data_IF_871628615951
#
_entry.id   IF_871628615951
#
_cell.length_a   1.000
_cell.length_b   1.000
_cell.length_c   1.000
_cell.angle_alpha   90.00
_cell.angle_beta   90.00
_cell.angle_gamma   90.00
#
_symmetry.space_group_name_H-M   'P 1'
#
loop_
_entity.id
_entity.type
_entity.pdbx_description
1 polymer ?
#
# COMPACT_ATOMS: atom_id res chain seq x y z
N UNK A 1 -3.57 4.59 -16.52
CA UNK A 1 -3.47 5.94 -15.45
C UNK A 1 -2.66 6.59 -16.20
N UNK A 2 -2.91 7.83 -16.60
CA UNK A 2 -2.04 8.98 -17.31
C UNK A 2 -1.48 9.98 -15.62
N UNK A 3 -0.61 10.84 -15.71
CA UNK A 3 -0.46 11.96 -14.81
C UNK A 3 -1.30 12.53 -14.31
N UNK A 4 -2.19 13.10 -15.02
CA UNK A 4 -3.04 13.77 -14.23
C UNK A 4 -4.44 13.30 -13.75
N UNK A 5 -4.87 11.52 -13.91
CA UNK A 5 -5.53 10.90 -12.86
C UNK A 5 -4.58 10.39 -11.75
N UNK A 6 -3.64 10.18 -11.69
CA UNK A 6 -3.02 10.34 -10.59
C UNK A 6 -3.00 11.65 -9.42
N UNK A 7 -2.25 12.32 -10.16
CA UNK A 7 -2.89 13.61 -9.62
C UNK A 7 -3.81 14.02 -8.64
N UNK A 8 -5.22 13.94 -9.72
CA UNK A 8 -6.53 13.82 -9.27
C UNK A 8 -6.74 12.87 -8.03
N UNK A 9 -5.98 11.51 -8.03
CA UNK A 9 -6.70 10.70 -6.81
C UNK A 9 -5.61 11.11 -5.92
N UNK A 10 -4.35 11.01 -5.79
CA UNK A 10 -4.02 11.50 -4.53
C UNK A 10 -4.15 12.59 -4.01
N UNK A 11 -4.79 13.80 -5.00
CA UNK A 11 -5.17 14.77 -4.34
C UNK A 11 -6.73 14.51 -3.02
N UNK A 12 -6.95 12.96 -3.34
CA UNK A 12 -8.03 12.67 -2.21
C UNK A 12 -7.76 12.32 -0.80
N UNK A 13 -6.06 11.95 -0.88
CA UNK A 13 -5.08 11.71 0.36
C UNK A 13 -4.70 13.24 0.48
N UNK A 14 -4.54 14.08 0.30
CA UNK A 14 -4.30 15.51 0.56
C UNK A 14 -2.80 15.44 0.09
N UNK A 15 -2.23 14.76 -0.52
CA UNK A 15 -0.74 14.47 -1.07
C UNK A 15 -0.69 15.49 -2.34
N UNK A 16 0.38 16.46 -2.71
CA UNK A 16 0.72 17.16 -3.89
C UNK A 16 2.00 16.00 -4.68
N UNK A 17 1.39 15.64 -5.94
CA UNK A 17 2.18 14.81 -6.92
C UNK A 17 3.60 15.88 -7.42
N UNK A 18 4.52 15.57 -6.78
CA UNK A 18 6.19 15.73 -7.13
C UNK A 18 6.38 14.80 -8.40
N UNK A 19 6.64 13.96 -8.11
CA UNK A 19 6.81 12.77 -9.62
C UNK A 19 6.41 11.22 -9.75
N UNK A 20 6.75 10.82 -10.42
CA UNK A 20 5.34 9.26 -10.10
C UNK A 20 6.30 8.33 -11.27
N UNK A 21 6.09 7.29 -10.93
CA UNK A 21 7.10 6.10 -11.27
C UNK A 21 6.04 4.98 -11.33
N UNK A 22 6.04 4.16 -12.73
CA UNK A 22 4.92 2.85 -12.74
C UNK A 22 5.90 1.71 -12.15
N UNK A 23 5.37 0.83 -10.90
CA UNK A 23 6.22 -0.06 -10.57
C UNK A 23 5.19 -1.27 -10.41
N UNK A 24 5.61 -2.52 -11.34
CA UNK A 24 4.13 -3.20 -11.60
C UNK A 24 3.20 -3.00 -11.94
N UNK A 25 2.30 -3.32 -10.82
CA UNK A 25 0.50 -3.24 -10.37
C UNK A 25 0.81 -2.04 -9.61
N UNK A 26 1.54 -1.58 -9.13
CA UNK A 26 1.41 -0.22 -8.23
C UNK A 26 2.08 1.20 -9.03
N UNK A 27 2.27 2.11 -8.68
CA UNK A 27 2.37 3.64 -8.80
C UNK A 27 3.15 4.23 -7.54
N UNK A 28 4.88 4.06 -7.72
CA UNK A 28 5.39 5.04 -6.57
C UNK A 28 5.63 6.28 -6.87
N UNK A 29 4.33 7.10 -5.96
CA UNK A 29 4.07 8.69 -5.98
C UNK A 29 4.85 9.32 -4.96
N UNK A 30 5.70 10.33 -5.90
CA UNK A 30 6.32 11.34 -4.86
C UNK A 30 5.66 11.93 -4.39
N UNK A 31 5.68 12.54 -3.25
CA UNK A 31 4.72 13.75 -3.09
C UNK A 31 5.33 14.76 -1.75
N UNK A 32 5.13 16.20 -1.66
CA UNK A 32 5.43 17.00 -0.56
C UNK A 32 5.60 16.67 0.19
N UNK A 33 4.64 15.60 0.71
CA UNK A 33 4.96 14.86 2.27
C UNK A 33 5.81 13.60 2.77
N UNK A 34 6.16 12.94 1.17
CA UNK A 34 7.02 11.79 1.34
C UNK A 34 6.56 10.69 0.19
N UNK A 35 7.12 9.21 -0.02
CA UNK A 35 6.67 8.55 -1.04
C UNK A 35 5.46 7.78 -0.69
N UNK A 36 4.84 7.43 -1.31
CA UNK A 36 3.43 6.99 -1.48
C UNK A 36 3.60 5.38 -2.54
N UNK A 37 2.58 4.40 -2.09
CA UNK A 37 2.22 3.51 -3.09
C UNK A 37 0.67 3.64 -3.12
N UNK A 38 0.72 4.00 -4.44
CA UNK A 38 -0.55 4.20 -5.45
C UNK A 38 -0.90 2.95 -5.50
N UNK A 39 -2.17 2.17 -5.46
CA UNK A 39 -3.00 0.86 -6.10
C UNK A 39 -3.73 0.45 -6.04
N UNK A 40 -4.28 0.44 -7.80
CA UNK A 40 -5.44 0.08 -7.91
C UNK A 40 -5.99 -1.26 -7.49
N UNK A 41 -7.57 -1.30 -6.68
CA UNK A 41 -7.80 -2.74 -6.41
C UNK A 41 -9.14 -2.91 -7.17
N UNK A 42 -8.99 -4.50 -7.07
CA UNK A 42 -10.19 -5.22 -8.32
C UNK A 42 -10.96 -5.74 -7.29
N UNK A 43 -11.16 -6.27 -6.04
CA UNK A 43 -11.90 -6.85 -5.74
C UNK A 43 -13.12 -5.65 -5.42
N UNK A 44 -14.21 -6.30 -4.79
CA UNK A 44 -15.18 -5.18 -4.05
C UNK A 44 -14.63 -4.51 -2.99
N UNK A 45 -15.56 -3.07 -2.94
CA UNK A 45 -14.87 -2.88 -1.66
C UNK A 45 -15.10 -3.30 -0.46
N UNK A 46 -16.00 -4.03 -0.17
CA UNK A 46 -15.99 -4.74 1.01
C UNK A 46 -14.65 -5.83 1.64
N UNK A 47 -14.41 -6.49 0.89
CA UNK A 47 -13.60 -7.35 0.74
C UNK A 47 -12.06 -6.36 0.72
N UNK A 48 -11.84 -5.33 0.20
CA UNK A 48 -11.06 -4.36 0.14
C UNK A 48 -10.32 -3.87 1.73
N UNK A 49 -11.76 -3.74 2.52
CA UNK A 49 -11.89 -3.01 3.82
C UNK A 49 -11.82 -4.33 4.82
N UNK A 50 -12.11 -5.27 4.33
CA UNK A 50 -11.37 -6.41 5.14
C UNK A 50 -10.39 -7.07 5.44
N UNK A 51 -9.67 -6.63 3.95
CA UNK A 51 -7.91 -6.84 3.74
C UNK A 51 -7.09 -5.62 5.24
N UNK A 52 -7.84 -4.52 4.75
CA UNK A 52 -7.11 -3.27 5.48
C UNK A 52 -7.09 -3.68 7.12
N UNK A 53 -8.63 -3.85 7.60
CA UNK A 53 -8.96 -4.25 9.33
C UNK A 53 -7.83 -5.61 9.65
N UNK A 54 -7.74 -6.24 8.82
CA UNK A 54 -7.06 -7.34 8.66
C UNK A 54 -5.32 -6.81 9.19
N UNK A 55 -4.65 -5.72 8.05
CA UNK A 55 -4.05 -5.64 8.41
C UNK A 55 -3.72 -4.69 9.52
N UNK A 56 -4.61 -4.27 10.13
CA UNK A 56 -4.63 -2.95 11.61
C UNK A 56 -5.13 -4.15 12.65
N UNK A 57 -5.97 -5.18 12.45
CA UNK A 57 -5.81 -6.16 13.55
C UNK A 57 -3.54 -6.75 13.88
N UNK A 58 -3.63 -7.37 12.52
CA UNK A 58 -1.53 -7.65 13.03
C UNK A 58 -0.84 -6.50 13.27
N UNK A 59 -1.23 -5.40 13.23
CA UNK A 59 -0.42 -4.59 13.57
C UNK A 59 -0.63 -4.40 15.25
N UNK A 60 -2.02 -3.87 15.69
CA UNK A 60 -2.28 -3.96 17.22
C UNK A 60 -1.88 -5.21 18.13
N UNK A 61 -1.73 -6.57 17.14
CA UNK A 61 -0.66 -7.56 17.67
C UNK A 61 0.69 -7.78 17.55
N UNK A 62 1.25 -6.50 17.09
CA UNK A 62 2.75 -6.49 17.19
C UNK A 62 3.20 -6.71 15.97
N UNK A 63 2.08 -7.12 14.98
CA UNK A 63 3.29 -7.35 13.23
C UNK A 63 3.43 -6.25 12.67
N UNK A 64 4.37 -5.54 12.44
CA UNK A 64 5.18 -4.43 12.18
C UNK A 64 5.60 -4.33 11.17
N UNK A 65 5.66 -5.49 10.21
CA UNK A 65 6.42 -5.78 9.00
C UNK A 65 6.03 -5.97 7.68
N UNK A 66 5.10 -4.58 7.89
CA UNK A 66 4.12 -4.24 6.72
C UNK A 66 3.67 -2.94 6.30
N UNK A 67 3.41 -2.67 4.99
CA UNK A 67 2.96 -1.31 4.38
C UNK A 67 1.67 -1.07 5.04
N UNK A 68 1.47 -0.18 5.96
CA UNK A 68 -0.19 0.64 6.66
C UNK A 68 -0.98 1.18 5.52
N UNK A 69 -2.17 0.93 5.25
CA UNK A 69 -2.99 2.08 4.50
C UNK A 69 -2.67 3.31 5.03
N UNK A 70 -2.87 4.23 4.03
CA UNK A 70 -3.42 5.58 4.52
C UNK A 70 -4.92 5.96 4.71
N UNK A 71 -5.64 6.65 5.48
CA UNK A 71 -6.85 7.51 5.35
C UNK A 71 -7.03 8.47 3.92
N UNK A 72 -7.68 8.58 3.32
CA UNK A 72 -8.19 9.77 3.01
C UNK A 72 -8.80 10.86 3.65
N UNK A 73 -8.40 11.63 3.03
CA UNK A 73 -8.64 13.36 4.12
C UNK A 73 -10.66 13.37 4.22
N UNK A 74 -11.56 12.60 3.56
CA UNK A 74 -12.67 12.32 4.10
C UNK A 74 -12.66 10.92 5.40
N UNK A 75 -11.87 10.34 6.05
CA UNK A 75 -11.19 9.21 6.53
C UNK A 75 -11.41 7.96 5.99
N UNK A 76 -11.83 7.86 4.48
CA UNK A 76 -12.38 6.34 3.98
C UNK A 76 -10.60 5.97 3.89
N UNK A 77 -10.68 4.46 3.79
CA UNK A 77 -9.85 3.90 3.00
C UNK A 77 -9.60 3.24 1.51
N UNK A 78 -10.64 3.67 1.31
CA UNK A 78 -10.40 3.62 -0.30
C UNK A 78 -11.71 4.25 -0.89
N UNK A 79 -10.73 4.97 -1.69
CA UNK A 79 -10.95 6.03 -2.99
C UNK A 79 -11.65 5.28 -4.32
N UNK A 80 -12.88 5.56 -4.89
CA UNK A 80 -13.27 5.31 -6.34
C UNK A 80 -13.00 6.75 -7.59
N UNK A 81 -12.45 5.98 -8.12
CA UNK A 81 -11.93 6.55 -9.50
C UNK A 81 -12.30 5.91 -10.61
N UNK A 82 -13.46 6.72 -11.82
CA UNK A 82 -13.54 6.05 -12.62
C UNK A 82 -14.42 4.73 -12.58
N UNK A 83 -14.73 4.09 -11.69
CA UNK A 83 -15.37 2.85 -11.19
C UNK A 83 -14.31 2.08 -10.78
N UNK A 84 -12.80 2.51 -10.66
CA UNK A 84 -11.79 1.71 -10.26
C UNK A 84 -11.51 2.14 -8.52
N UNK A 85 -11.09 1.26 -7.93
CA UNK A 85 -11.20 1.63 -6.44
C UNK A 85 -9.79 1.53 -6.07
N UNK A 86 -9.49 2.76 -5.20
CA UNK A 86 -7.51 3.13 -5.25
C UNK A 86 -7.41 2.71 -3.40
N UNK A 87 -6.47 2.85 -3.29
CA UNK A 87 -5.58 2.03 -1.97
C UNK A 87 -4.54 3.77 -1.98
N UNK A 88 -3.88 3.90 -1.15
CA UNK A 88 -2.77 4.57 -0.96
C UNK A 88 -2.22 3.94 0.30
N UNK A 89 -0.77 3.13 0.36
CA UNK A 89 -0.13 2.74 1.66
C UNK A 89 1.23 3.51 1.45
N UNK A 90 1.94 3.30 2.78
CA UNK A 90 3.26 3.56 3.09
C UNK A 90 4.28 3.12 1.81
N UNK A 91 4.74 4.00 2.01
CA UNK A 91 6.21 3.39 0.56
C UNK A 91 7.72 2.76 1.32
N UNK A 92 7.55 1.14 1.46
CA UNK A 92 8.74 0.50 2.25
C UNK A 92 9.86 0.81 1.28
N UNK A 93 10.63 1.22 1.59
CA UNK A 93 11.92 1.31 0.93
C UNK A 93 12.79 0.00 1.38
N UNK A 94 13.07 -1.01 0.55
CA UNK A 94 13.84 -2.20 -0.23
C UNK A 94 13.60 -2.89 -1.57
N UNK A 95 14.70 -3.80 -1.16
CA UNK A 95 14.73 -4.69 -2.76
C UNK A 95 13.91 -5.83 -2.72
N UNK A 96 13.41 -6.39 -3.40
CA UNK A 96 12.85 -7.70 -3.71
C UNK A 96 13.88 -9.27 -3.26
N UNK A 97 13.38 -9.86 -2.35
CA UNK A 97 14.39 -11.25 -2.10
C UNK A 97 14.61 -11.87 -3.51
N UNK A 98 15.92 -12.37 -3.35
CA UNK A 98 16.49 -12.78 -4.27
C UNK A 98 15.90 -14.49 -3.78
N UNK A 99 15.61 -15.13 -4.42
CA UNK A 99 14.98 -16.73 -3.85
C UNK A 99 15.74 -17.75 -4.15
N UNK A 100 17.00 -17.50 -4.66
CA UNK A 100 18.45 -18.14 -4.56
C UNK A 100 19.26 -18.14 -2.98
N UNK A 101 18.81 -17.05 -2.58
CA UNK A 101 19.60 -16.28 -1.55
C UNK A 101 19.24 -16.78 -0.17
N UNK A 102 19.64 -18.07 0.35
CA UNK A 102 19.23 -18.81 1.47
C UNK A 102 18.53 -18.07 2.98
N UNK A 103 19.60 -16.84 3.14
CA UNK A 103 19.55 -16.09 4.09
C UNK A 103 18.17 -15.31 4.18
N UNK A 104 17.81 -14.77 2.76
CA UNK A 104 16.69 -14.17 2.68
C UNK A 104 15.27 -15.31 2.62
N UNK A 105 15.29 -15.83 2.37
CA UNK A 105 14.78 -16.88 2.68
C UNK A 105 14.04 -17.81 3.74
N UNK A 106 15.22 -17.63 4.80
CA UNK A 106 15.05 -17.72 6.40
C UNK A 106 14.40 -16.49 6.58
N UNK A 107 14.57 -15.40 6.28
CA UNK A 107 14.07 -13.91 6.69
C UNK A 107 11.91 -13.75 6.53
N UNK A 108 12.26 -14.39 5.12
CA UNK A 108 10.68 -14.41 4.66
C UNK A 108 9.89 -15.02 5.40
N UNK A 109 10.25 -16.78 5.63
CA UNK A 109 9.56 -17.61 6.52
C UNK A 109 9.67 -17.32 8.25
N UNK A 110 10.06 -16.45 8.92
CA UNK A 110 10.45 -15.57 9.76
C UNK A 110 9.37 -14.78 9.82
N UNK A 111 9.24 -13.66 8.72
CA UNK A 111 8.13 -12.45 9.13
C UNK A 111 6.86 -13.31 8.88
N UNK A 112 6.27 -14.61 7.80
CA UNK A 112 5.52 -15.50 7.33
C UNK A 112 5.54 -15.79 8.46
N UNK A 113 5.94 -16.37 10.06
CA UNK A 113 5.44 -17.06 11.11
C UNK A 113 4.88 -16.03 11.79
N UNK A 114 6.03 -14.91 12.31
CA UNK A 114 5.78 -14.00 13.41
C UNK A 114 4.20 -13.18 12.57
N UNK A 115 4.07 -12.73 10.82
CA UNK A 115 2.21 -13.09 10.92
C UNK A 115 1.57 -13.53 11.68
N UNK A 116 1.42 -15.28 11.28
CA UNK A 116 0.41 -15.87 11.83
C UNK A 116 0.72 -16.20 12.99
N UNK A 117 1.17 -15.40 13.84
CA UNK A 117 1.29 -15.42 15.78
C UNK A 117 0.51 -14.43 15.59
N UNK A 118 0.79 -13.52 14.70
CA UNK A 118 -0.09 -12.21 15.04
C UNK A 118 -1.52 -11.93 14.79
#
# INVERSE_FOLDING_TARGET
MNVRDVENIISFWGEELVGLEKRRDAYLVITRQGKRCLKAVHPKKEKILFMIEAMNHLKANGFNRMAMCLPALDKSMVAEYHGTNYIVQEWVEGVEPDYRNMEQMVKAAETLALCHQA
#
